data_IF_516232983077
#
_entry.id   IF_516232983077
#
_cell.length_a   1.000
_cell.length_b   1.000
_cell.length_c   1.000
_cell.angle_alpha   90.00
_cell.angle_beta   90.00
_cell.angle_gamma   90.00
#
_symmetry.space_group_name_H-M   'P 1'
#
loop_
_entity.id
_entity.type
_entity.pdbx_description
1 polymer ?
#
# COMPACT_ATOMS: atom_id res chain seq x y z
N UNK A 1 14.69 -9.62 41.92
CA UNK A 1 15.23 -9.83 40.80
C UNK A 1 14.03 -10.37 39.74
N UNK A 2 13.99 -9.51 38.66
CA UNK A 2 13.17 -9.19 37.62
C UNK A 2 13.13 -10.47 36.77
N UNK A 3 12.65 -11.06 36.60
CA UNK A 3 12.86 -12.45 34.99
C UNK A 3 12.25 -11.33 34.12
N UNK A 4 13.52 -10.86 33.35
CA UNK A 4 13.04 -10.48 32.04
C UNK A 4 12.42 -11.35 31.03
N UNK A 5 11.27 -11.41 30.58
CA UNK A 5 10.51 -12.00 29.49
C UNK A 5 11.76 -12.38 27.87
N UNK A 6 11.32 -12.88 27.62
CA UNK A 6 11.69 -13.48 26.07
C UNK A 6 11.54 -11.76 24.51
N UNK A 7 12.52 -11.37 25.04
CA UNK A 7 12.33 -10.05 24.30
C UNK A 7 11.84 -11.11 22.91
N UNK A 8 11.01 -10.21 22.16
CA UNK A 8 10.47 -11.08 20.51
C UNK A 8 11.58 -10.88 19.63
N UNK A 9 11.61 -11.43 19.12
CA UNK A 9 12.75 -11.07 17.43
C UNK A 9 11.56 -10.08 17.09
N UNK A 10 12.40 -9.48 16.45
CA UNK A 10 12.29 -8.48 15.38
C UNK A 10 11.58 -8.75 14.33
N UNK A 11 10.61 -8.44 14.08
CA UNK A 11 9.51 -8.84 12.68
C UNK A 11 10.07 -7.97 11.40
N UNK A 12 10.45 -9.32 10.95
CA UNK A 12 11.16 -9.12 9.43
C UNK A 12 10.17 -8.40 8.42
N UNK A 13 11.19 -7.19 8.24
CA UNK A 13 10.07 -6.41 6.88
C UNK A 13 9.54 -7.47 6.08
N UNK A 14 8.38 -7.03 5.61
CA UNK A 14 8.02 -7.95 4.20
C UNK A 14 8.56 -7.63 2.94
N UNK A 15 9.24 -8.52 1.88
CA UNK A 15 9.38 -8.13 1.01
C UNK A 15 8.78 -9.00 -0.74
N UNK A 16 8.32 -7.87 -1.37
CA UNK A 16 8.46 -8.37 -2.98
C UNK A 16 9.48 -9.24 -3.58
N UNK A 17 8.60 -10.23 -3.71
CA UNK A 17 9.18 -10.87 -4.77
C UNK A 17 10.14 -10.96 -6.12
N UNK A 18 9.81 -9.58 -6.58
CA UNK A 18 9.95 -9.00 -7.76
C UNK A 18 10.74 -7.54 -7.31
N UNK A 19 10.95 -7.42 -5.97
CA UNK A 19 11.85 -5.81 -5.36
C UNK A 19 12.25 -6.87 -3.96
N UNK A 20 13.50 -7.68 -4.12
CA UNK A 20 14.22 -8.56 -2.98
C UNK A 20 14.62 -7.96 -2.47
N UNK A 21 15.56 -6.71 -3.11
CA UNK A 21 16.14 -5.96 -2.01
C UNK A 21 15.35 -4.94 -1.43
N UNK A 22 14.32 -4.83 -1.94
CA UNK A 22 13.58 -3.43 -1.17
C UNK A 22 12.60 -4.28 -0.05
N UNK A 23 12.72 -3.63 1.52
CA UNK A 23 11.95 -4.10 2.12
C UNK A 23 10.48 -3.13 1.88
N UNK A 24 9.20 -3.59 2.06
CA UNK A 24 8.18 -3.15 2.35
C UNK A 24 7.82 -2.09 3.15
N UNK A 25 8.83 -0.79 3.52
CA UNK A 25 9.44 0.02 4.84
C UNK A 25 10.06 -0.84 6.09
N UNK A 26 10.98 -0.26 6.86
CA UNK A 26 11.60 -1.12 7.75
C UNK A 26 10.76 -1.30 9.12
N UNK A 27 11.53 -2.70 9.33
CA UNK A 27 10.83 -3.12 10.56
C UNK A 27 10.47 -2.70 11.55
N UNK A 28 10.69 -1.10 11.60
CA UNK A 28 10.30 -0.53 12.75
C UNK A 28 9.22 0.55 12.09
N UNK A 29 8.55 0.02 11.48
CA UNK A 29 7.67 0.78 10.67
C UNK A 29 6.39 0.28 11.57
N UNK A 30 5.20 0.92 11.82
CA UNK A 30 3.78 0.49 12.10
C UNK A 30 3.45 -0.72 11.83
N UNK A 31 3.53 -0.47 10.40
CA UNK A 31 2.65 -1.84 9.89
C UNK A 31 3.41 -3.34 9.67
N UNK A 32 4.92 -2.94 10.13
CA UNK A 32 5.96 -4.51 10.82
C UNK A 32 5.79 -3.93 12.26
N UNK A 33 5.21 -3.87 12.73
CA UNK A 33 5.14 -3.85 14.57
C UNK A 33 4.08 -4.97 14.81
N UNK A 34 4.54 -6.32 15.44
CA UNK A 34 3.98 -6.86 16.28
C UNK A 34 3.02 -6.37 17.00
N UNK A 35 1.44 -6.42 17.35
CA UNK A 35 0.63 -5.63 18.05
C UNK A 35 -0.25 -6.80 19.07
N UNK A 36 -0.32 -8.06 18.41
CA UNK A 36 -0.41 -8.62 19.77
C UNK A 36 -0.20 -8.72 21.24
N UNK A 37 0.98 -8.53 21.44
CA UNK A 37 0.57 -8.35 22.93
C UNK A 37 0.81 -6.70 23.21
N UNK A 38 0.20 -5.89 22.88
CA UNK A 38 0.41 -4.59 22.90
C UNK A 38 -1.13 -4.75 24.08
N UNK A 39 -1.01 -3.67 25.23
CA UNK A 39 -2.57 -3.56 25.46
C UNK A 39 -3.85 -3.16 24.75
N UNK A 40 -4.97 -3.17 24.90
CA UNK A 40 -5.84 -2.86 23.91
C UNK A 40 -6.51 -1.61 24.63
N UNK A 41 -6.66 -0.53 23.63
CA UNK A 41 -6.65 0.38 24.17
C UNK A 41 -8.19 1.07 23.87
N UNK A 42 -8.09 1.72 25.34
CA UNK A 42 -9.23 2.10 26.18
C UNK A 42 -10.31 2.14 25.26
N UNK A 43 -10.71 2.70 24.31
CA UNK A 43 -11.47 2.77 23.55
C UNK A 43 -11.95 1.78 22.61
N UNK A 44 -11.08 1.03 22.18
CA UNK A 44 -11.35 0.12 21.21
C UNK A 44 -12.73 -0.59 21.23
N UNK A 45 -13.32 -0.91 22.53
CA UNK A 45 -15.08 -1.51 22.23
C UNK A 45 -16.09 -0.03 21.69
N UNK A 46 -15.50 1.05 21.97
CA UNK A 46 -16.56 2.20 21.55
C UNK A 46 -15.79 2.52 19.71
N UNK A 47 -14.92 2.26 19.50
CA UNK A 47 -14.40 2.13 17.96
C UNK A 47 -15.24 1.05 17.35
N UNK A 48 -14.72 0.10 17.81
CA UNK A 48 -15.64 -1.44 16.78
C UNK A 48 -17.18 -1.35 17.36
N UNK A 49 -17.80 -0.93 17.81
CA UNK A 49 -18.96 -0.85 17.71
C UNK A 49 -19.61 0.25 17.05
N UNK A 50 -19.03 1.58 16.59
CA UNK A 50 -19.20 2.68 16.06
C UNK A 50 -18.79 2.49 14.05
N UNK A 51 -18.26 1.19 13.87
CA UNK A 51 -17.99 0.31 12.82
C UNK A 51 -19.18 -0.48 12.79
N UNK A 52 -19.55 -1.60 13.47
CA UNK A 52 -20.93 -2.58 13.49
C UNK A 52 -20.22 -3.49 13.56
N UNK A 53 -20.89 -4.48 14.60
CA UNK A 53 -19.96 -5.34 14.95
C UNK A 53 -20.41 -6.64 14.16
N UNK A 54 -21.41 -6.20 13.39
CA UNK A 54 -22.19 -7.64 12.41
C UNK A 54 -21.94 -7.07 10.95
N UNK A 55 -21.14 -6.08 10.59
CA UNK A 55 -20.76 -5.96 9.45
C UNK A 55 -19.20 -6.83 8.97
N UNK A 56 -19.35 -8.12 7.70
CA UNK A 56 -18.08 -8.63 7.42
C UNK A 56 -17.22 -7.40 6.82
N UNK A 57 -15.69 -8.00 6.75
CA UNK A 57 -14.67 -7.25 6.65
C UNK A 57 -14.59 -7.89 5.03
N UNK A 58 -14.26 -6.83 4.09
CA UNK A 58 -14.51 -6.73 2.89
C UNK A 58 -12.90 -6.72 2.51
N UNK A 59 -12.64 -7.61 1.87
CA UNK A 59 -11.20 -8.08 1.11
C UNK A 59 -10.50 -7.00 0.35
N UNK A 60 -10.76 -5.89 0.45
CA UNK A 60 -10.02 -4.77 -0.58
C UNK A 60 -8.61 -4.61 -0.86
N UNK A 61 -8.00 -5.20 -0.24
CA UNK A 61 -6.44 -5.34 -0.20
C UNK A 61 -6.08 -7.08 -0.64
N UNK A 62 -6.90 -7.64 -0.93
CA UNK A 62 -6.96 -9.20 -2.07
C UNK A 62 -6.09 -9.06 -3.24
N UNK A 63 -6.13 -10.57 -3.52
CA UNK A 63 -5.92 -10.51 -5.22
C UNK A 63 -7.09 -12.11 -4.94
N UNK A 64 -7.52 -12.08 -6.62
CA UNK A 64 -8.46 -12.73 -6.87
C UNK A 64 -9.67 -12.37 -7.96
N UNK A 65 -10.90 -13.36 -7.77
CA UNK A 65 -12.04 -12.71 -8.46
C UNK A 65 -13.18 -12.49 -7.27
N UNK A 66 -14.10 -11.72 -7.83
CA UNK A 66 -15.10 -11.14 -7.12
C UNK A 66 -16.56 -11.11 -8.15
N UNK A 67 -17.09 -11.72 -8.34
CA UNK A 67 -17.83 -11.58 -9.13
C UNK A 67 -17.71 -11.81 -10.64
N UNK A 68 -16.52 -12.17 -11.29
CA UNK A 68 -16.13 -12.51 -12.76
C UNK A 68 -14.91 -11.16 -12.34
N UNK A 69 -14.62 -10.35 -11.69
CA UNK A 69 -14.06 -9.31 -12.00
C UNK A 69 -12.68 -9.45 -11.14
N UNK A 70 -11.38 -8.90 -11.41
CA UNK A 70 -10.18 -9.11 -10.90
C UNK A 70 -10.52 -8.49 -9.63
N UNK A 71 -9.76 -8.75 -8.28
CA UNK A 71 -9.86 -7.55 -7.36
C UNK A 71 -8.33 -7.52 -6.52
N UNK A 72 -8.48 -6.39 -6.03
CA UNK A 72 -7.12 -5.99 -4.97
C UNK A 72 -6.23 -4.70 -5.91
N UNK A 73 -5.48 -4.58 -5.62
CA UNK A 73 -4.78 -3.33 -6.13
C UNK A 73 -3.24 -3.78 -6.70
N UNK A 74 -3.48 -3.92 -8.17
CA UNK A 74 -2.06 -4.49 -8.76
C UNK A 74 -0.94 -3.74 -8.63
N UNK A 75 0.16 -3.84 -8.39
CA UNK A 75 1.68 -3.56 -7.99
C UNK A 75 2.35 -3.53 -9.58
N UNK A 76 3.15 -2.78 -9.98
CA UNK A 76 3.81 -2.55 -10.90
C UNK A 76 5.31 -2.09 -10.40
N UNK A 77 6.52 -3.05 -10.58
CA UNK A 77 7.27 -3.14 -9.94
C UNK A 77 8.42 -2.77 -11.52
N UNK A 78 9.45 -1.75 -10.81
CA UNK A 78 10.27 -1.06 -11.82
C UNK A 78 11.34 -1.07 -12.14
N UNK A 79 12.17 -0.89 -12.85
CA UNK A 79 13.72 -0.28 -13.18
C UNK A 79 14.29 0.71 -12.40
N UNK A 80 15.08 1.04 -11.72
CA UNK A 80 15.28 2.38 -11.74
C UNK A 80 15.79 3.50 -13.13
N UNK A 81 16.05 2.55 -13.84
CA UNK A 81 15.98 3.64 -15.06
C UNK A 81 14.59 3.80 -15.90
N UNK A 82 13.69 3.32 -15.55
CA UNK A 82 12.53 3.65 -16.09
C UNK A 82 12.28 5.16 -16.57
N UNK A 83 12.31 5.61 -17.66
CA UNK A 83 11.76 6.90 -18.04
C UNK A 83 9.79 7.47 -17.00
N UNK A 84 11.04 8.37 -16.74
CA UNK A 84 9.76 9.20 -16.09
C UNK A 84 8.53 9.82 -16.98
N UNK A 85 6.92 10.14 -16.59
CA UNK A 85 6.19 10.85 -17.33
C UNK A 85 5.80 12.10 -16.32
N UNK A 86 5.12 13.11 -16.86
CA UNK A 86 4.64 14.06 -16.33
C UNK A 86 3.25 13.42 -15.92
N UNK A 87 2.79 14.38 -14.63
CA UNK A 87 1.40 13.92 -14.05
C UNK A 87 1.07 14.69 -13.31
N UNK A 88 -0.04 15.10 -13.77
CA UNK A 88 -1.31 16.09 -13.49
C UNK A 88 -1.97 15.93 -12.59
N UNK A 89 -2.08 16.56 -11.08
CA UNK A 89 -3.15 16.15 -10.18
C UNK A 89 -4.17 16.97 -9.98
N UNK A 90 -5.24 16.59 -9.15
CA UNK A 90 -7.04 17.11 -9.34
C UNK A 90 -6.44 18.30 -7.60
N UNK A 91 -5.71 16.68 -6.68
CA UNK A 91 -5.37 17.52 -5.57
C UNK A 91 -4.02 17.99 -5.73
N UNK A 92 -3.43 19.12 -6.32
CA UNK A 92 -1.84 19.10 -6.54
C UNK A 92 -1.27 19.51 -5.35
N UNK A 93 -2.31 20.26 -4.11
CA UNK A 93 -1.49 20.97 -3.21
C UNK A 93 -1.78 19.84 -1.88
N UNK A 94 -1.74 18.79 -2.54
CA UNK A 94 -1.67 17.42 -0.93
C UNK A 94 -1.09 16.10 -1.49
N UNK A 95 -0.24 16.67 -3.42
CA UNK A 95 0.09 15.63 -3.80
C UNK A 95 1.77 15.84 -3.89
N UNK A 96 2.71 14.89 -4.24
CA UNK A 96 4.00 14.81 -3.84
C UNK A 96 4.26 15.17 -6.18
N UNK A 97 4.93 16.09 -6.46
CA UNK A 97 4.94 16.47 -7.84
C UNK A 97 5.79 15.46 -8.40
N UNK A 98 5.71 15.39 -9.52
CA UNK A 98 5.91 14.59 -11.04
C UNK A 98 7.25 14.84 -11.08
N UNK A 99 8.19 14.42 -11.84
CA UNK A 99 7.54 13.07 -12.89
C UNK A 99 7.23 12.05 -12.42
N UNK A 100 6.84 10.90 -12.62
CA UNK A 100 6.51 9.21 -12.11
C UNK A 100 6.94 8.41 -12.94
N UNK A 101 7.69 7.52 -12.40
CA UNK A 101 8.44 6.15 -13.48
C UNK A 101 7.26 5.05 -13.81
N UNK A 102 6.29 5.37 -14.37
CA UNK A 102 5.04 5.06 -15.13
C UNK A 102 5.25 4.32 -16.22
N UNK A 103 5.62 3.00 -16.73
CA UNK A 103 5.65 2.90 -17.99
C UNK A 103 4.33 2.34 -18.56
N UNK A 104 4.32 2.49 -19.82
CA UNK A 104 2.98 2.86 -20.54
C UNK A 104 2.20 1.68 -20.02
N UNK A 105 2.28 0.04 -20.15
CA UNK A 105 2.02 -1.21 -19.50
C UNK A 105 1.42 -1.06 -18.06
N UNK A 106 1.47 -0.36 -17.16
CA UNK A 106 1.61 -0.02 -16.32
C UNK A 106 0.37 -0.63 -15.20
N UNK A 107 0.10 -1.71 -14.44
CA UNK A 107 -1.73 -1.77 -13.79
C UNK A 107 -1.64 -1.18 -13.55
N UNK A 108 -3.67 -0.35 -14.11
CA UNK A 108 -4.36 0.35 -12.87
C UNK A 108 -5.24 -1.15 -12.54
N UNK A 109 -6.05 -0.86 -11.16
CA UNK A 109 -6.94 -1.66 -10.58
C UNK A 109 -7.88 -1.47 -11.15
N UNK A 110 -8.69 -2.59 -11.32
CA UNK A 110 -9.93 -2.72 -11.99
C UNK A 110 -9.61 -3.01 -13.46
N UNK A 111 -8.08 -2.52 -13.88
CA UNK A 111 -8.03 -2.84 -15.25
C UNK A 111 -8.35 -1.51 -15.75
N UNK A 112 -7.99 -0.92 -17.51
CA UNK A 112 -7.98 0.18 -17.83
C UNK A 112 -9.41 0.73 -18.24
N UNK A 113 -10.44 -0.26 -17.92
CA UNK A 113 -11.97 0.18 -18.35
C UNK A 113 -12.61 0.53 -17.04
N UNK A 114 -11.52 0.81 -15.61
CA UNK A 114 -12.16 0.21 -14.30
C UNK A 114 -13.23 2.03 -14.45
N UNK A 115 -14.30 1.99 -13.54
CA UNK A 115 -14.89 2.79 -13.25
C UNK A 115 -14.79 3.56 -11.56
N UNK A 116 -13.98 2.57 -10.82
CA UNK A 116 -13.67 2.47 -9.59
C UNK A 116 -12.19 3.48 -9.25
N UNK A 117 -11.73 3.33 -7.93
CA UNK A 117 -10.77 3.78 -7.73
C UNK A 117 -9.20 4.34 -8.49
N UNK A 118 -9.42 3.31 -9.11
CA UNK A 118 -8.10 3.04 -10.08
C UNK A 118 -6.93 3.50 -9.43
N UNK A 119 -6.37 2.76 -8.84
CA UNK A 119 -5.22 2.92 -8.20
C UNK A 119 -4.31 2.32 -8.96
N UNK A 120 -2.67 3.03 -9.15
CA UNK A 120 -1.70 2.67 -10.01
C UNK A 120 -0.31 2.96 -8.84
N UNK A 121 -0.04 1.61 -8.40
CA UNK A 121 1.34 1.19 -7.35
C UNK A 121 2.11 1.06 -8.02
N UNK A 122 3.75 1.90 -8.28
CA UNK A 122 4.92 1.48 -8.67
C UNK A 122 5.54 1.37 -7.51
N UNK A 123 6.70 0.25 -7.85
CA UNK A 123 8.11 -0.06 -7.23
C UNK A 123 9.16 0.42 -7.21
N UNK A 124 10.20 1.11 -7.45
CA UNK A 124 11.38 0.86 -7.95
C UNK A 124 12.15 0.39 -7.15
N UNK A 125 12.88 -1.53 -7.02
CA UNK A 125 13.64 -2.02 -7.03
C UNK A 125 15.20 -1.68 -7.14
N UNK A 126 15.56 -0.94 -7.58
CA UNK A 126 16.66 -0.33 -7.18
C UNK A 126 17.13 1.06 -6.85
N UNK A 127 15.96 1.72 -6.00
CA UNK A 127 16.14 2.79 -5.55
C UNK A 127 15.39 2.50 -4.00
N UNK A 128 14.44 1.20 -3.97
CA UNK A 128 13.56 1.28 -3.13
C UNK A 128 12.62 2.33 -2.43
N UNK A 129 11.77 2.66 -3.56
CA UNK A 129 11.12 3.87 -3.85
C UNK A 129 9.71 3.71 -3.82
N UNK A 130 8.90 3.74 -4.06
CA UNK A 130 7.40 3.84 -4.01
C UNK A 130 6.88 5.05 -4.55
N UNK A 131 5.69 4.69 -5.36
CA UNK A 131 4.48 5.72 -5.89
C UNK A 131 3.39 5.25 -6.06
N UNK A 132 2.52 5.81 -5.26
CA UNK A 132 1.02 5.58 -5.77
C UNK A 132 -0.03 6.62 -6.25
N UNK A 133 -0.73 6.26 -6.79
CA UNK A 133 -1.79 7.27 -7.50
C UNK A 133 -3.37 6.74 -7.33
N UNK A 134 -4.11 8.05 -6.95
CA UNK A 134 -5.56 7.42 -6.92
C UNK A 134 -6.08 7.95 -8.27
N UNK A 135 -7.37 7.68 -8.56
CA UNK A 135 -8.15 7.57 -9.87
C UNK A 135 -7.08 8.33 -11.46
N UNK A 136 -6.08 6.94 -11.57
CA UNK A 136 -4.93 7.78 -12.39
C UNK A 136 -5.44 7.21 -13.96
N UNK A 137 -5.23 8.12 -14.78
CA UNK A 137 -5.66 7.78 -16.46
C UNK A 137 -4.56 8.44 -17.11
N UNK A 138 -4.11 7.34 -17.91
CA UNK A 138 -2.94 7.28 -19.01
C UNK A 138 -3.63 8.56 -19.93
N UNK A 139 -2.67 9.50 -20.58
CA UNK A 139 -2.86 10.90 -21.28
C UNK A 139 -2.07 10.13 -22.87
N UNK A 140 -1.98 10.50 -23.48
CA UNK A 140 -1.10 10.71 -25.13
C UNK A 140 -0.42 9.11 -24.99
N UNK A 141 -1.49 7.90 -24.97
CA UNK A 141 -0.57 6.22 -24.98
C UNK A 141 0.35 6.46 -23.91
N UNK A 142 0.42 7.04 -23.01
CA UNK A 142 1.11 6.76 -21.15
C UNK A 142 2.04 7.94 -21.76
N UNK A 143 2.13 8.97 -22.41
CA UNK A 143 3.49 9.71 -22.44
C UNK A 143 3.00 10.68 -21.35
N UNK A 144 1.91 10.82 -20.58
CA UNK A 144 1.56 11.81 -19.95
C UNK A 144 0.30 10.78 -18.89
N UNK A 145 0.08 11.71 -17.42
CA UNK A 145 -0.89 10.94 -16.98
C UNK A 145 -1.58 12.20 -16.09
N UNK A 146 -2.69 11.68 -16.13
CA UNK A 146 -3.59 12.76 -14.68
C UNK A 146 -4.21 11.88 -13.87
N UNK A 147 -4.19 11.95 -12.64
CA UNK A 147 -4.55 11.29 -11.36
C UNK A 147 -5.38 12.46 -10.57
N UNK A 148 -6.00 11.93 -9.58
CA UNK A 148 -6.80 12.54 -8.16
C UNK A 148 -5.92 12.94 -7.23
N UNK A 149 -4.99 12.46 -6.95
CA UNK A 149 -3.67 12.37 -6.22
C UNK A 149 -2.98 11.65 -6.27
N UNK A 150 -1.43 12.05 -6.00
CA UNK A 150 -0.45 10.97 -5.46
C UNK A 150 0.35 11.27 -4.76
N UNK A 151 1.41 10.24 -4.87
CA UNK A 151 2.02 10.17 -3.01
C UNK A 151 3.42 9.30 -3.22
N UNK A 152 4.65 9.59 -2.21
CA UNK A 152 5.92 9.11 -3.11
C UNK A 152 6.68 8.89 -1.79
N UNK A 153 6.67 7.57 -1.23
CA UNK A 153 7.88 7.05 0.20
C UNK A 153 9.32 6.48 -0.04
N UNK A 154 10.25 6.68 0.74
CA UNK A 154 11.32 5.48 0.43
C UNK A 154 10.64 4.27 1.30
N UNK A 155 11.11 3.67 0.91
CA UNK A 155 11.20 1.80 1.43
C UNK A 155 11.89 1.61 2.67
N UNK A 156 12.99 2.69 2.40
CA UNK A 156 14.21 2.60 3.67
C UNK A 156 13.98 3.46 4.74
N UNK A 157 12.67 4.04 5.06
CA UNK A 157 12.79 5.11 5.75
C UNK A 157 11.12 5.13 6.47
N UNK A 158 10.87 5.57 7.70
CA UNK A 158 9.48 5.78 8.02
C UNK A 158 9.08 7.14 8.20
N UNK A 159 9.19 7.96 6.77
CA UNK A 159 8.73 9.77 6.95
C UNK A 159 7.04 9.02 7.02
N UNK A 160 6.51 10.40 7.37
CA UNK A 160 5.74 10.66 7.80
C UNK A 160 4.97 11.74 6.26
N UNK A 161 3.51 11.67 6.03
CA UNK A 161 3.42 13.22 4.96
C UNK A 161 3.17 14.02 5.65
N UNK A 162 3.24 15.13 5.28
CA UNK A 162 2.55 16.37 5.58
C UNK A 162 1.49 16.57 6.84
N UNK A 163 1.23 16.76 7.43
CA UNK A 163 -0.04 17.00 8.51
C UNK A 163 -1.55 17.56 7.78
N UNK A 164 -2.46 16.67 7.16
CA UNK A 164 -3.53 17.12 6.69
C UNK A 164 -3.03 17.00 5.29
N UNK A 165 -2.07 16.37 4.40
CA UNK A 165 -2.07 15.64 3.36
C UNK A 165 -3.01 14.76 2.56
N UNK A 166 -3.50 14.19 2.12
CA UNK A 166 -3.72 12.72 1.23
C UNK A 166 -2.97 12.07 0.63
N UNK A 167 -2.99 10.97 0.47
CA UNK A 167 -2.24 10.62 -0.34
C UNK A 167 -2.76 9.88 -1.68
N UNK A 168 -2.66 8.49 -1.93
CA UNK A 168 -2.93 7.57 -3.00
C UNK A 168 -4.62 7.30 -1.89
N UNK A 169 -4.50 6.92 -0.78
CA UNK A 169 -5.28 6.69 0.34
C UNK A 169 -5.72 8.00 0.89
N UNK A 170 -7.12 7.97 1.35
CA UNK A 170 -7.50 9.25 1.87
C UNK A 170 -7.02 9.84 3.48
N UNK A 171 -6.56 8.44 4.02
CA UNK A 171 -5.92 8.42 5.28
C UNK A 171 -4.59 9.40 5.24
N UNK A 172 -3.77 9.20 4.13
CA UNK A 172 -2.29 10.56 4.13
C UNK A 172 -1.41 8.76 4.24
N UNK A 173 -1.74 7.31 4.27
CA UNK A 173 -0.68 6.39 4.60
C UNK A 173 -0.75 6.13 3.10
N UNK A 174 0.21 4.52 2.84
CA UNK A 174 0.91 4.34 1.78
C UNK A 174 -0.59 3.14 2.04
N UNK A 175 -0.95 2.61 0.82
CA UNK A 175 -1.58 1.66 0.51
C UNK A 175 -0.32 -0.10 0.43
N UNK A 176 0.83 0.00 -0.38
CA UNK A 176 1.26 -0.90 0.06
C UNK A 176 1.43 -2.05 1.41
N UNK A 177 2.07 -1.54 2.18
CA UNK A 177 1.92 -2.45 3.52
C UNK A 177 0.61 -3.30 3.78
N UNK A 178 -0.64 -2.48 3.29
CA UNK A 178 -1.60 -3.87 3.64
C UNK A 178 -1.96 -4.38 2.59
N UNK A 179 -1.42 -4.42 1.24
CA UNK A 179 -1.20 -5.38 0.16
C UNK A 179 -1.05 -7.04 0.32
N UNK A 180 -1.71 -7.93 0.06
CA UNK A 180 -1.46 -8.74 0.64
C UNK A 180 -1.65 -9.99 -0.88
N UNK A 181 -0.51 -10.42 -1.63
CA UNK A 181 -0.69 -10.70 -3.00
C UNK A 181 -0.29 -12.11 -3.00
N UNK A 182 -0.06 -12.89 -3.93
CA UNK A 182 0.40 -14.27 -3.62
C UNK A 182 1.59 -14.73 -3.82
N UNK A 183 2.63 -13.64 -3.41
CA UNK A 183 3.74 -13.78 -3.01
C UNK A 183 4.26 -13.54 -1.31
N UNK A 184 3.61 -12.90 -0.43
CA UNK A 184 3.43 -12.96 0.20
C UNK A 184 2.94 -14.36 1.49
N UNK A 185 2.71 -15.19 0.78
CA UNK A 185 2.10 -16.75 1.19
C UNK A 185 3.01 -17.12 2.17
N UNK A 186 4.23 -16.88 2.33
CA UNK A 186 5.71 -17.73 2.64
C UNK A 186 5.77 -17.09 4.58
N UNK A 187 4.31 -16.66 4.74
CA UNK A 187 4.38 -16.46 6.36
C UNK A 187 2.81 -16.44 6.97
N UNK A 188 1.65 -16.19 5.88
CA UNK A 188 0.36 -16.28 6.10
C UNK A 188 0.29 -17.72 6.82
N UNK A 189 -0.36 -17.57 8.49
CA UNK A 189 -0.48 -18.40 9.40
C UNK A 189 -2.01 -18.10 8.65
N UNK A 190 -2.96 -19.16 8.66
CA UNK A 190 -3.94 -19.19 8.75
C UNK A 190 -4.61 -18.61 9.89
N UNK A 191 -5.19 -17.62 9.57
CA UNK A 191 -6.10 -17.09 11.15
C UNK A 191 -7.24 -17.82 10.80
N UNK A 192 -7.54 -18.97 11.91
CA UNK A 192 -8.75 -19.42 11.89
C UNK A 192 -9.82 -18.82 12.10
N UNK A 193 -10.75 -18.63 12.18
CA UNK A 193 -11.87 -18.20 12.80
C UNK A 193 -12.05 -18.94 14.48
N UNK A 194 -11.60 -18.52 15.51
CA UNK A 194 -12.52 -18.57 17.09
C UNK A 194 -13.60 -18.68 16.66
N UNK A 195 -14.17 -19.77 16.52
CA UNK A 195 -15.33 -20.02 17.10
C UNK A 195 -15.93 -19.37 18.90
#
# INVERSE_FOLDING_TARGET
>A
MGAGGPVAAPAEAHRLTAAPNCPVFPATKRWNQRVDGLPVAARSSAIVRSIGTGEPLHPDFGSGLWEGASIGIPITVVAGTQRRVPVSFTYADESDPGPYPIPPNARIEGGPRSTGDRHVILVDRDRCRLWELYAAYPRAGGASWRAGSGATWSLLSNPLRPAGWTSADAAGLPILPGWHGPTSSAGARSITPCG
#
